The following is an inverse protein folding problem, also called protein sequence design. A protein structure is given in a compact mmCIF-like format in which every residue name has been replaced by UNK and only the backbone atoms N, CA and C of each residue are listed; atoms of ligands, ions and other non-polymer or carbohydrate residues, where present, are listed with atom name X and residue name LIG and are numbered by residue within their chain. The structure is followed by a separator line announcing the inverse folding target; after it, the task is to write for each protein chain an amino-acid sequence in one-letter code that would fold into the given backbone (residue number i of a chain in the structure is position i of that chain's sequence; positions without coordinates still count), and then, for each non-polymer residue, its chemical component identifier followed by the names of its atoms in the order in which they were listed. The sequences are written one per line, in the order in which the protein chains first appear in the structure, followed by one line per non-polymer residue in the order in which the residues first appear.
data_IF_250797658458
#
_entry.id   IF_250797658458
#
_cell.length_a   1.000
_cell.length_b   1.000
_cell.length_c   1.000
_cell.angle_alpha   90.00
_cell.angle_beta   90.00
_cell.angle_gamma   90.00
#
_symmetry.space_group_name_H-M   'P 1'
#
loop_
_entity.id
_entity.type
_entity.pdbx_description
1 polymer ?
#
# COMPACT_ATOMS: atom_id res chain seq x y z
N UNK A 1 -6.74 -21.80 -4.54
CA UNK A 1 -6.48 -22.09 -3.21
C UNK A 1 -6.03 -20.50 -2.62
N UNK A 2 -6.64 -19.67 -2.79
CA UNK A 2 -6.39 -17.97 -2.65
C UNK A 2 -7.27 -17.36 -2.15
N UNK A 3 -7.89 -17.91 -1.11
CA UNK A 3 -8.86 -17.06 -0.25
C UNK A 3 -8.99 -16.52 1.06
N UNK A 4 -8.13 -16.89 1.74
CA UNK A 4 -7.49 -17.57 3.22
C UNK A 4 -6.89 -16.22 3.72
N UNK A 5 -6.10 -15.42 2.73
CA UNK A 5 -5.46 -14.64 3.83
C UNK A 5 -5.68 -13.26 4.13
N UNK A 6 -7.23 -12.68 3.75
CA UNK A 6 -7.54 -11.51 4.21
C UNK A 6 -8.19 -11.85 5.03
N UNK A 7 -9.16 -13.45 4.80
CA UNK A 7 -10.02 -13.70 6.11
C UNK A 7 -9.73 -13.76 7.67
N UNK A 8 -7.88 -13.97 7.46
CA UNK A 8 -7.16 -14.25 8.78
C UNK A 8 -7.00 -12.72 9.37
N UNK A 9 -6.82 -11.61 8.58
CA UNK A 9 -6.70 -10.52 8.85
C UNK A 9 -7.99 -9.56 9.84
N UNK A 10 -8.79 -9.84 8.72
CA UNK A 10 -10.46 -8.94 9.62
C UNK A 10 -10.74 -9.98 10.64
N UNK A 11 -10.34 -11.54 11.08
CA UNK A 11 -10.51 -11.71 11.75
C UNK A 11 -9.71 -11.44 13.17
N UNK A 12 -8.47 -11.07 12.95
CA UNK A 12 -7.19 -10.73 13.92
C UNK A 12 -7.74 -9.25 14.49
N UNK A 13 -8.31 -8.80 13.49
CA UNK A 13 -9.03 -7.46 14.01
C UNK A 13 -10.29 -7.14 15.46
N UNK A 14 -10.84 -7.98 14.52
CA UNK A 14 -11.89 -8.71 15.51
C UNK A 14 -11.48 -9.16 17.14
N UNK A 15 -10.34 -9.93 16.50
CA UNK A 15 -10.22 -10.86 17.92
C UNK A 15 -9.30 -9.89 19.06
N UNK A 16 -8.65 -8.92 18.38
CA UNK A 16 -7.97 -8.10 19.13
C UNK A 16 -8.87 -6.93 19.81
N UNK A 17 -10.17 -7.02 19.19
CA UNK A 17 -11.28 -6.09 19.93
C UNK A 17 -11.50 -6.02 21.04
N UNK A 18 -11.02 -7.20 21.83
CA UNK A 18 -11.69 -7.31 23.20
C UNK A 18 -10.13 -6.77 24.35
N UNK A 19 -8.94 -6.65 23.62
CA UNK A 19 -7.32 -6.23 23.94
C UNK A 19 -7.64 -4.13 23.55
N UNK A 20 -8.50 -3.89 22.50
CA UNK A 20 -8.66 -2.66 22.39
C UNK A 20 -9.62 -2.19 23.44
N UNK A 21 -10.56 -3.03 23.95
CA UNK A 21 -11.77 -2.30 24.96
C UNK A 21 -11.20 -2.41 26.14
N UNK A 22 -10.15 -3.33 26.58
CA UNK A 22 -9.66 -3.94 27.88
C UNK A 22 -8.72 -1.43 28.30
N UNK A 23 -9.06 -0.78 27.86
CA UNK A 23 -8.98 0.68 28.29
C UNK A 23 -9.63 1.45 29.06
N UNK A 24 -11.28 0.54 28.56
CA UNK A 24 -12.31 1.36 29.48
C UNK A 24 -13.64 0.14 29.45
N UNK A 25 -13.82 -0.09 30.39
CA UNK A 25 -14.65 -1.60 30.93
C UNK A 25 -16.42 -0.67 30.71
N UNK A 26 -16.65 0.44 30.43
CA UNK A 26 -18.18 0.80 30.59
C UNK A 26 -18.47 1.52 29.63
N UNK A 27 -17.82 1.32 27.88
CA UNK A 27 -18.43 1.75 26.43
C UNK A 27 -18.30 1.04 25.54
N UNK A 28 -19.15 -0.16 25.33
CA UNK A 28 -19.30 -0.47 23.97
C UNK A 28 -19.24 0.10 22.26
N UNK A 29 -19.62 1.42 22.84
CA UNK A 29 -20.25 2.27 21.61
C UNK A 29 -19.26 3.33 21.63
N UNK A 30 -17.92 3.62 22.37
CA UNK A 30 -17.02 4.60 21.69
C UNK A 30 -16.88 4.37 20.96
N UNK A 31 -16.44 5.29 19.47
CA UNK A 31 -15.33 5.05 18.28
C UNK A 31 -14.29 4.78 18.65
N UNK A 32 -13.39 3.76 18.33
CA UNK A 32 -11.91 3.59 18.47
C UNK A 32 -11.35 5.31 18.92
N UNK A 33 -10.81 5.75 20.13
CA UNK A 33 -10.07 6.94 20.38
C UNK A 33 -8.86 6.65 20.31
N UNK A 34 -7.88 6.77 19.10
CA UNK A 34 -6.86 6.96 18.80
C UNK A 34 -6.33 7.91 18.91
N UNK A 35 -4.91 8.34 18.76
CA UNK A 35 -4.40 9.66 19.63
C UNK A 35 -4.21 10.57 18.16
N UNK A 36 -4.31 9.70 17.26
CA UNK A 36 -4.25 10.32 15.62
C UNK A 36 -5.66 11.05 15.66
N UNK A 37 -6.92 10.28 16.24
CA UNK A 37 -8.56 10.96 15.70
C UNK A 37 -8.71 12.04 16.50
N UNK A 38 -8.65 11.88 17.39
CA UNK A 38 -7.94 12.99 18.65
C UNK A 38 -7.56 14.49 18.18
N UNK A 39 -6.88 14.14 17.77
CA UNK A 39 -5.71 15.28 17.40
C UNK A 39 -6.70 15.88 15.76
N UNK A 40 -7.49 15.39 14.95
CA UNK A 40 -7.70 15.18 13.59
C UNK A 40 -8.94 16.94 13.63
N UNK A 41 -9.27 16.89 14.51
CA UNK A 41 -10.08 17.85 14.68
C UNK A 41 -9.03 19.60 14.89
N UNK A 42 -8.04 19.54 14.71
CA UNK A 42 -7.05 20.60 15.62
C UNK A 42 -5.87 20.48 14.87
N UNK A 43 -5.26 19.58 14.06
CA UNK A 43 -4.16 18.79 13.41
C UNK A 43 -4.33 18.33 11.83
N UNK A 44 -3.54 18.85 10.88
CA UNK A 44 -3.53 17.82 9.89
C UNK A 44 -2.90 16.30 9.60
N UNK A 45 -3.69 16.02 10.25
CA UNK A 45 -3.35 14.11 10.25
C UNK A 45 -3.75 13.48 8.92
N UNK A 46 -2.83 13.06 8.55
CA UNK A 46 -2.87 12.45 7.44
C UNK A 46 -3.29 10.96 7.70
N UNK A 47 -3.81 10.49 6.20
CA UNK A 47 -4.75 9.20 6.76
C UNK A 47 -3.06 7.89 7.03
N UNK A 48 -2.32 7.68 6.32
CA UNK A 48 -0.99 6.85 6.24
C UNK A 48 -1.02 7.08 8.27
N UNK A 49 -1.11 7.44 8.98
CA UNK A 49 -0.82 7.91 10.22
C UNK A 49 -1.87 7.31 11.12
N UNK A 50 -3.06 7.64 10.96
CA UNK A 50 -4.21 6.29 10.99
C UNK A 50 -3.74 5.01 10.96
N UNK A 51 -3.80 4.94 9.87
CA UNK A 51 -3.29 3.13 9.42
C UNK A 51 -2.23 2.71 10.14
N UNK A 52 -1.18 3.46 10.27
CA UNK A 52 0.23 3.06 11.13
C UNK A 52 -0.52 3.04 11.93
N UNK A 53 -1.33 3.54 12.95
CA UNK A 53 -1.63 3.41 14.44
C UNK A 53 -2.42 2.16 14.56
N UNK A 54 -2.96 2.23 13.75
CA UNK A 54 -4.08 0.90 14.00
C UNK A 54 -3.32 -0.71 13.76
N UNK A 55 -2.20 -0.50 12.58
CA UNK A 55 -1.27 -1.76 12.34
C UNK A 55 -0.26 -1.96 13.56
N UNK A 56 0.37 -0.44 14.34
CA UNK A 56 1.34 -0.72 15.40
C UNK A 56 0.33 -1.61 16.62
N UNK A 57 -0.80 -1.64 16.67
CA UNK A 57 -2.01 -1.53 17.96
C UNK A 57 -2.08 -2.84 17.91
N UNK A 58 -2.17 -3.26 16.28
CA UNK A 58 -3.24 -4.98 16.09
C UNK A 58 -2.04 -5.68 15.86
N UNK A 59 -0.87 -6.14 15.12
CA UNK A 59 0.31 -6.52 14.64
C UNK A 59 1.81 -5.61 14.56
N UNK A 60 1.99 -6.82 15.17
CA UNK A 60 3.60 -6.55 16.00
C UNK A 60 4.90 -6.37 13.89
N UNK A 61 4.70 -5.56 13.15
CA UNK A 61 5.35 -5.56 11.90
C UNK A 61 5.92 -4.40 11.56
N UNK A 62 7.19 -4.31 11.30
CA UNK A 62 7.90 -3.46 11.27
C UNK A 62 7.86 -2.36 10.61
N UNK A 63 7.00 -2.61 9.28
CA UNK A 63 6.42 -1.87 8.29
C UNK A 63 5.48 -1.90 7.63
N UNK A 64 4.49 -1.03 8.09
CA UNK A 64 2.84 -1.29 7.24
C UNK A 64 3.10 -1.31 6.20
N UNK A 65 3.68 -0.86 5.21
CA UNK A 65 3.58 -0.16 3.52
C UNK A 65 4.45 -1.23 3.25
N UNK A 66 5.03 -2.33 3.78
CA UNK A 66 5.88 -3.13 2.71
C UNK A 66 5.51 -3.55 1.68
N UNK A 67 5.96 -3.98 0.55
CA UNK A 67 5.14 -4.03 -0.98
C UNK A 67 5.87 -5.47 -0.65
N UNK A 68 5.04 -6.22 -1.66
CA UNK A 68 4.65 -7.10 -2.15
C UNK A 68 5.41 -7.34 -3.59
N UNK A 69 6.88 -6.81 -3.95
CA UNK A 69 7.42 -7.21 -4.78
C UNK A 69 6.90 -8.64 -6.55
N UNK A 70 6.38 -10.06 -5.62
CA UNK A 70 5.75 -10.67 -6.28
C UNK A 70 4.82 -10.56 -6.71
N UNK A 71 3.82 -9.67 -6.17
CA UNK A 71 2.66 -9.67 -6.18
C UNK A 71 2.93 -8.57 -7.67
N UNK A 72 3.14 -7.67 -7.29
CA UNK A 72 3.37 -6.37 -8.66
C UNK A 72 4.14 -7.21 -9.98
N UNK A 73 4.48 -8.22 -9.41
CA UNK A 73 5.75 -9.07 -10.79
C UNK A 73 4.72 -9.72 -11.72
N UNK A 74 3.68 -10.53 -10.70
CA UNK A 74 3.07 -11.30 -11.25
C UNK A 74 1.92 -10.18 -12.06
N UNK A 75 1.40 -9.69 -12.02
CA UNK A 75 -0.05 -8.61 -12.79
C UNK A 75 0.31 -8.70 -14.07
N UNK A 76 -0.26 -8.48 -14.88
CA UNK A 76 -0.57 -7.83 -16.32
C UNK A 76 0.42 -6.37 -16.48
N UNK A 77 0.98 -6.16 -17.48
CA UNK A 77 1.77 -4.59 -17.70
C UNK A 77 1.01 -3.65 -17.84
N UNK A 78 -0.17 -4.06 -17.90
CA UNK A 78 -1.03 -2.66 -18.04
C UNK A 78 -1.14 -2.55 -16.41
N UNK A 79 -1.95 -3.05 -16.08
CA UNK A 79 -2.38 -3.16 -14.56
C UNK A 79 -1.63 -2.58 -13.63
N UNK A 80 -0.24 -3.41 -14.12
CA UNK A 80 1.30 -3.13 -12.99
C UNK A 80 1.85 -1.60 -13.29
N UNK A 81 1.46 -1.15 -14.50
CA UNK A 81 1.61 0.32 -14.73
C UNK A 81 0.99 1.32 -14.40
N UNK A 82 -0.10 1.11 -13.65
CA UNK A 82 -1.17 1.76 -13.13
C UNK A 82 -0.85 1.61 -11.45
N UNK A 83 -0.80 0.38 -10.85
CA UNK A 83 -0.32 0.09 -9.67
C UNK A 83 0.69 0.74 -8.98
N UNK A 84 1.74 0.66 -10.08
CA UNK A 84 3.02 0.67 -9.40
C UNK A 84 3.10 2.30 -9.55
N UNK A 85 2.28 3.09 -10.44
CA UNK A 85 2.03 4.46 -10.51
C UNK A 85 1.52 4.90 -8.90
N UNK A 86 0.57 4.73 -8.78
CA UNK A 86 0.05 4.67 -7.99
C UNK A 86 -0.01 4.69 -6.24
N UNK A 87 1.09 3.99 -6.22
CA UNK A 87 1.67 2.76 -5.05
C UNK A 87 3.11 3.63 -4.95
N UNK A 88 3.80 4.02 -5.99
CA UNK A 88 4.73 5.49 -5.73
C UNK A 88 4.63 6.45 -5.41
N UNK A 89 3.21 7.36 -5.68
CA UNK A 89 2.19 8.59 -5.45
C UNK A 89 1.89 8.50 -4.00
N UNK A 90 1.30 7.50 -3.48
CA UNK A 90 1.58 7.42 -2.08
C UNK A 90 1.95 7.32 -1.55
N UNK A 91 3.47 6.27 -1.21
CA UNK A 91 4.46 5.97 -0.57
C UNK A 91 5.26 7.18 -0.58
N UNK A 92 5.38 8.23 -1.84
CA UNK A 92 6.34 9.57 -1.42
C UNK A 92 5.32 10.52 -0.73
N UNK A 93 4.07 10.25 -0.68
CA UNK A 93 2.92 10.78 0.28
C UNK A 93 3.50 10.54 1.27
N UNK A 94 3.91 9.25 2.25
CA UNK A 94 4.02 8.82 3.22
C UNK A 94 5.83 9.08 3.45
N UNK A 95 6.47 8.89 2.68
CA UNK A 95 7.97 10.18 2.78
C UNK A 95 7.69 11.12 3.73
N UNK A 96 7.01 12.06 2.57
CA UNK A 96 7.05 13.41 2.36
C UNK A 96 6.55 14.14 4.00
N UNK A 97 5.50 13.11 4.39
CA UNK A 97 5.14 13.45 5.63
C UNK A 97 5.73 12.95 7.02
N UNK A 98 6.57 11.78 6.78
CA UNK A 98 6.52 10.69 8.03
C UNK A 98 7.57 11.90 8.87
N UNK A 99 7.76 11.79 9.76
CA UNK A 99 8.78 12.60 10.53
C UNK A 99 9.85 11.57 10.68
N UNK A 100 11.42 12.41 10.45
CA UNK A 100 12.47 10.84 10.14
C UNK A 100 12.91 10.58 11.63
N UNK A 101 12.17 10.49 12.61
CA UNK A 101 11.83 9.70 13.28
C UNK A 101 11.14 8.07 13.27
N UNK A 102 10.54 8.13 12.26
CA UNK A 102 9.80 7.30 12.41
C UNK A 102 10.65 5.70 11.15
N UNK A 103 10.44 4.41 12.25
CA UNK A 103 10.96 3.62 12.14
C UNK A 103 11.56 2.91 10.24
N UNK A 104 10.20 2.93 10.26
CA UNK A 104 10.52 2.35 8.67
C UNK A 104 10.47 3.38 7.13
N UNK A 105 10.80 4.74 7.59
CA UNK A 105 10.82 5.88 6.45
C UNK A 105 11.77 5.42 5.42
N UNK A 106 13.20 4.64 6.06
CA UNK A 106 13.99 4.15 4.79
C UNK A 106 13.72 3.20 4.12
N UNK A 107 12.92 2.35 4.68
CA UNK A 107 12.19 1.28 3.94
C UNK A 107 11.72 1.42 2.89
N UNK A 108 10.27 2.53 3.28
CA UNK A 108 9.54 3.28 2.19
C UNK A 108 10.45 3.74 1.17
N UNK A 109 11.37 4.74 1.41
CA UNK A 109 11.99 5.22 0.55
C UNK A 109 13.34 3.72 -0.49
N UNK A 110 13.62 2.88 0.01
CA UNK A 110 13.85 1.68 -1.10
C UNK A 110 12.90 1.02 -1.59
N UNK A 111 11.64 1.07 -1.21
CA UNK A 111 10.71 0.74 -1.73
C UNK A 111 9.93 1.56 -2.67
N UNK A 112 10.06 2.73 -2.65
CA UNK A 112 9.80 3.80 -3.72
C UNK A 112 10.90 3.48 -4.92
N UNK A 113 12.36 3.69 -4.95
CA UNK A 113 13.35 3.56 -5.38
C UNK A 113 12.96 2.20 -6.80
N UNK A 114 12.91 0.96 -5.66
CA UNK A 114 12.62 -0.13 -6.69
C UNK A 114 11.51 0.12 -7.64
N UNK A 115 10.13 0.61 -6.96
CA UNK A 115 8.94 0.89 -7.76
C UNK A 115 8.94 1.36 -8.70
N UNK A 116 10.00 3.18 -8.99
CA UNK A 116 10.44 3.68 -9.69
C UNK A 116 11.28 2.94 -10.97
N UNK A 117 12.21 2.21 -10.60
CA UNK A 117 13.14 1.60 -11.63
C UNK A 117 12.26 0.62 -12.58
N UNK A 118 11.33 -0.35 -11.39
CA UNK A 118 10.32 -0.94 -12.20
C UNK A 118 9.13 -0.46 -13.61
N UNK A 119 8.35 0.29 -12.63
CA UNK A 119 7.52 1.27 -13.53
C UNK A 119 8.22 1.52 -14.99
N UNK A 120 9.81 2.16 -14.68
CA UNK A 120 10.14 2.47 -16.37
C UNK A 120 10.71 1.34 -17.11
N UNK A 121 11.13 0.40 -16.63
CA UNK A 121 10.99 -1.34 -17.07
C UNK A 121 9.55 -1.80 -18.04
N UNK A 122 8.55 -1.42 -17.05
CA UNK A 122 7.38 -2.01 -17.68
C UNK A 122 6.73 -1.08 -18.49
N UNK A 123 6.98 -0.03 -18.23
CA UNK A 123 6.90 1.14 -19.38
C UNK A 123 7.33 0.54 -20.53
N UNK A 124 8.84 0.63 -20.79
CA UNK A 124 9.44 -0.31 -22.13
C UNK A 124 9.21 -1.16 -22.68
N UNK A 125 8.66 -2.27 -21.23
CA UNK A 125 7.91 -3.86 -21.89
C UNK A 125 6.49 -3.43 -22.96
N UNK A 126 5.80 -1.99 -22.76
CA UNK A 126 4.54 -1.87 -23.05
C UNK A 126 4.57 -1.17 -24.27
N UNK A 127 5.65 -0.38 -24.06
CA UNK A 127 5.93 0.32 -25.63
C UNK A 127 6.28 -0.38 -26.69
N UNK A 128 7.60 -1.40 -26.63
CA UNK A 128 7.61 -2.30 -27.46
C UNK A 128 6.84 -3.64 -27.74
N UNK A 129 5.99 -3.86 -26.82
CA UNK A 129 4.92 -4.55 -27.26
C UNK A 129 3.54 -4.02 -28.19
N UNK A 130 3.65 -3.07 -28.01
CA UNK A 130 3.15 -1.79 -28.66
C UNK A 130 3.31 -1.74 -30.06
N UNK A 131 4.90 -1.50 -30.37
CA UNK A 131 5.08 -1.93 -31.95
C UNK A 131 5.17 -2.48 -32.39
N UNK A 132 5.71 -4.10 -31.74
CA UNK A 132 5.36 -5.29 -32.50
C UNK A 132 3.59 -5.36 -33.17
N UNK A 133 3.12 -5.29 -32.28
CA UNK A 133 1.79 -5.28 -32.66
C UNK A 133 1.56 -4.29 -33.65
N UNK A 134 1.96 -3.25 -33.61
CA UNK A 134 1.50 -2.41 -35.09
C UNK A 134 2.18 -3.12 -36.07
N UNK A 135 3.54 -2.98 -36.37
CA UNK A 135 4.07 -3.72 -37.37
C UNK A 135 3.41 -5.25 -38.14
N UNK A 136 2.81 -6.09 -37.09
CA UNK A 136 2.43 -7.41 -37.67
C UNK A 136 0.38 -6.96 -38.52
N UNK A 137 0.29 -5.83 -37.85
CA UNK A 137 -1.37 -5.32 -38.40
C UNK A 137 -1.12 -4.91 -39.85
N UNK A 138 0.14 -4.01 -40.05
CA UNK A 138 0.63 -3.47 -41.35
C UNK A 138 0.87 -4.45 -42.12
N UNK A 139 1.36 -5.65 -41.75
CA UNK A 139 1.70 -6.94 -42.73
C UNK A 139 0.87 -7.77 -42.69
N UNK A 140 -0.19 -7.51 -42.24
CA UNK A 140 -1.45 -8.34 -42.60
C UNK A 140 -2.74 -7.62 -43.75
N UNK A 141 -2.40 -6.11 -43.35
CA UNK A 141 -3.70 -5.58 -44.68
C UNK A 141 -2.91 -5.42 -45.62
N UNK A 142 -1.64 -6.04 -46.80
CA UNK A 142 -1.24 -5.77 -47.28
C UNK A 142 -1.48 -7.32 -48.48
N UNK A 143 -2.62 -8.09 -47.70
CA UNK A 143 -3.27 -8.65 -48.82
C UNK A 143 -4.45 -8.79 -48.69
#
# INVERSE_FOLDING_TARGET
MFGNTYVFAISQLRSHHEHLIQANEDDTDNPLMLKTTAKWKREETSLWEIVWEIVAMTLNVANPFALDTNYISSLPVEESILLSGALTDFLQTVWLQAEPSVPFVNDVYTDIKWLQERHLEMISEFSAKSIKMKEIASSSNVY
#
